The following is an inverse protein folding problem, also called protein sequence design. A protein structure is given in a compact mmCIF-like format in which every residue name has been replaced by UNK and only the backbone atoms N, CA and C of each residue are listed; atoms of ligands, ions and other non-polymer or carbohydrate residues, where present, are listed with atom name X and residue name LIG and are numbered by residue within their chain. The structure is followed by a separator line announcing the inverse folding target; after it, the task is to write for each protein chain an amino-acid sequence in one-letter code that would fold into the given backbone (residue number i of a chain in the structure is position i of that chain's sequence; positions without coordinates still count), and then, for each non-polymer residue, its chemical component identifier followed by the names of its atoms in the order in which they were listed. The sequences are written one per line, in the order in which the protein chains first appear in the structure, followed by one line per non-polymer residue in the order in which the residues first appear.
data_IF_091427502073
#
_entry.id   IF_091427502073
#
_cell.length_a   1.000
_cell.length_b   1.000
_cell.length_c   1.000
_cell.angle_alpha   90.00
_cell.angle_beta   90.00
_cell.angle_gamma   90.00
#
_symmetry.space_group_name_H-M   'P 1'
#
loop_
_entity.id
_entity.type
_entity.pdbx_description
1 polymer ?
#
# COMPACT_ATOMS: atom_id res chain seq x y z
N UNK A 1 17.86 14.49 13.25
CA UNK A 1 17.38 14.75 12.07
C UNK A 1 17.40 16.04 11.32
N UNK A 2 16.94 15.85 9.79
CA UNK A 2 17.11 17.14 9.09
C UNK A 2 16.20 18.19 9.14
N UNK A 3 15.08 17.66 9.92
CA UNK A 3 14.19 18.83 10.24
C UNK A 3 13.15 18.53 8.65
N UNK A 4 13.28 18.10 8.07
CA UNK A 4 12.50 17.81 6.55
C UNK A 4 10.98 17.20 7.18
N UNK A 5 9.99 17.76 6.13
CA UNK A 5 8.62 16.87 6.45
C UNK A 5 8.27 16.53 5.22
N UNK A 6 7.87 15.57 5.34
CA UNK A 6 6.99 14.60 4.39
C UNK A 6 5.85 14.56 4.64
N UNK A 7 4.96 14.84 3.19
CA UNK A 7 3.74 14.78 2.81
C UNK A 7 3.13 13.91 1.96
N UNK A 8 2.49 13.08 2.30
CA UNK A 8 1.71 12.14 0.54
C UNK A 8 0.54 12.62 0.63
N UNK A 9 -0.56 11.99 -0.50
CA UNK A 9 -1.77 12.49 -1.01
C UNK A 9 -2.34 10.96 -1.62
N UNK A 10 -3.75 10.55 -1.95
CA UNK A 10 -4.41 9.77 -2.29
C UNK A 10 -3.53 9.45 -3.45
N UNK A 11 -3.58 8.17 -3.53
CA UNK A 11 -3.20 7.42 -5.88
C UNK A 11 -4.17 7.58 -6.62
N UNK A 12 -3.86 7.97 -7.83
CA UNK A 12 -4.35 8.07 -8.85
C UNK A 12 -5.07 7.30 -9.38
N UNK A 13 -6.91 7.36 -9.62
CA UNK A 13 -7.42 6.73 -10.04
C UNK A 13 -7.59 5.43 -11.06
N UNK A 14 -6.60 6.49 -12.19
CA UNK A 14 -6.11 5.54 -13.71
C UNK A 14 -5.19 4.57 -13.10
N UNK A 15 -5.23 3.21 -13.03
CA UNK A 15 -3.98 2.34 -13.37
C UNK A 15 -2.89 2.62 -14.09
N UNK A 16 -1.78 3.03 -13.50
CA UNK A 16 -0.48 3.68 -14.49
C UNK A 16 0.60 2.64 -13.84
N UNK A 17 2.06 2.57 -14.17
CA UNK A 17 3.24 2.22 -14.50
C UNK A 17 4.22 3.77 -14.44
N UNK A 18 3.65 4.75 -14.25
CA UNK A 18 4.72 5.65 -14.18
C UNK A 18 4.78 6.95 -13.07
N UNK A 19 6.41 6.55 -13.14
CA UNK A 19 6.84 7.24 -11.90
C UNK A 19 6.78 8.83 -12.03
N UNK A 20 6.32 9.70 -12.84
CA UNK A 20 5.85 10.97 -12.96
C UNK A 20 4.79 12.06 -12.09
N UNK A 21 5.14 13.06 -11.42
CA UNK A 21 4.26 13.36 -11.40
C UNK A 21 3.85 14.89 -11.92
N UNK A 22 2.78 15.44 -11.50
CA UNK A 22 2.52 16.49 -12.03
C UNK A 22 2.43 17.93 -11.45
N UNK A 23 2.06 18.77 -11.73
CA UNK A 23 2.24 20.04 -11.21
C UNK A 23 0.55 20.57 -10.40
N UNK A 24 -0.53 19.48 -11.39
CA UNK A 24 -1.56 19.64 -10.48
C UNK A 24 -1.62 18.76 -8.96
N UNK A 25 -0.91 17.82 -8.66
CA UNK A 25 -0.86 17.56 -8.07
C UNK A 25 0.03 17.77 -6.50
N UNK A 26 0.86 18.51 -6.88
CA UNK A 26 2.01 19.60 -6.24
C UNK A 26 0.84 20.13 -5.70
N UNK A 27 0.16 21.20 -6.34
CA UNK A 27 -0.73 22.16 -6.56
C UNK A 27 -1.69 21.85 -5.15
N UNK A 28 -2.73 20.45 -5.30
CA UNK A 28 -3.45 19.81 -4.38
C UNK A 28 -3.07 19.36 -3.55
N UNK A 29 -1.84 19.06 -3.28
CA UNK A 29 -1.61 18.73 -1.66
C UNK A 29 -1.02 19.86 -0.91
N UNK A 30 0.08 20.68 -1.85
CA UNK A 30 -0.11 21.74 -0.68
C UNK A 30 -0.66 22.34 0.13
N UNK A 31 -2.29 22.77 -1.11
CA UNK A 31 -3.61 23.55 -0.80
C UNK A 31 -4.03 22.74 0.47
N UNK A 32 -4.18 21.50 0.16
CA UNK A 32 -4.82 21.07 1.43
C UNK A 32 -4.09 20.81 2.94
N UNK A 33 -2.25 20.29 2.44
CA UNK A 33 -2.12 20.68 3.72
C UNK A 33 -1.61 21.98 4.41
N UNK A 34 -1.88 23.16 3.19
CA UNK A 34 -1.58 24.76 4.35
C UNK A 34 -3.14 24.99 4.64
N UNK A 35 -4.27 23.87 4.13
CA UNK A 35 -5.18 24.47 5.24
C UNK A 35 -5.54 23.65 6.39
N UNK A 36 -4.85 22.48 6.59
CA UNK A 36 -4.90 22.21 7.78
C UNK A 36 -3.89 22.22 8.75
N UNK A 37 -2.69 22.97 8.15
CA UNK A 37 -0.98 23.18 8.85
C UNK A 37 -1.52 24.42 8.17
N UNK A 38 -1.55 25.51 8.86
CA UNK A 38 -1.19 26.70 7.94
C UNK A 38 -0.07 27.38 8.50
N UNK A 39 1.17 27.01 9.38
CA UNK A 39 2.43 27.35 9.47
C UNK A 39 3.49 26.94 8.61
N UNK A 40 2.95 25.83 7.27
CA UNK A 40 3.57 25.10 6.22
C UNK A 40 3.24 26.56 5.45
N UNK A 41 2.67 27.36 5.21
CA UNK A 41 2.93 28.38 4.16
C UNK A 41 4.34 29.03 3.49
N UNK A 42 5.14 28.79 4.75
CA UNK A 42 6.16 30.09 4.07
C UNK A 42 7.46 28.78 3.75
N UNK A 43 7.14 27.28 4.04
CA UNK A 43 8.19 26.13 3.42
C UNK A 43 8.52 25.99 2.01
N UNK A 44 9.37 25.90 1.74
CA UNK A 44 9.94 25.69 0.25
C UNK A 44 9.79 23.50 0.32
N UNK A 45 9.29 23.63 -1.02
CA UNK A 45 9.04 22.38 -1.52
C UNK A 45 10.25 22.30 -2.09
N UNK A 46 11.26 20.96 -1.26
CA UNK A 46 12.56 20.36 -1.90
C UNK A 46 12.36 19.09 -2.94
N UNK A 47 11.34 18.36 -3.00
CA UNK A 47 11.27 17.54 -3.81
C UNK A 47 9.77 16.75 -3.84
N UNK A 48 9.76 16.21 -5.23
CA UNK A 48 8.34 15.71 -5.09
C UNK A 48 8.66 14.33 -5.72
N UNK A 49 7.67 13.17 -5.71
CA UNK A 49 8.36 12.34 -6.54
C UNK A 49 7.30 10.66 -6.47
N UNK A 50 6.80 9.86 -6.98
CA UNK A 50 5.81 9.13 -7.04
C UNK A 50 6.14 7.58 -6.56
N UNK A 51 5.41 6.96 -6.66
CA UNK A 51 5.55 5.18 -6.47
C UNK A 51 4.31 4.71 -7.35
N UNK A 52 4.80 3.34 -7.23
CA UNK A 52 3.60 2.32 -8.23
C UNK A 52 3.18 1.72 -6.84
N UNK A 53 1.75 1.68 -6.48
CA UNK A 53 1.17 0.58 -5.64
C UNK A 53 0.54 -0.26 -6.26
N UNK A 54 0.76 -1.88 -5.63
CA UNK A 54 0.33 -2.79 -6.66
C UNK A 54 -0.88 -3.38 -5.53
N UNK A 55 -2.32 -3.06 -5.84
CA UNK A 55 -3.83 -2.74 -5.64
C UNK A 55 -4.36 -4.26 -5.97
N UNK A 56 -4.83 -5.12 -5.00
CA UNK A 56 -5.73 -5.59 -4.93
C UNK A 56 -7.29 -5.28 -5.28
N UNK A 57 -8.12 -6.14 -5.80
CA UNK A 57 -9.41 -5.86 -6.04
C UNK A 57 -10.42 -5.40 -4.51
N UNK A 58 -9.81 -6.17 -3.33
CA UNK A 58 -10.48 -5.83 -2.02
C UNK A 58 -9.49 -5.14 -1.68
N UNK A 59 -8.55 -4.19 -1.90
CA UNK A 59 -7.72 -4.04 -1.23
C UNK A 59 -6.44 -4.08 -0.10
N UNK A 60 -7.18 -5.59 0.29
CA UNK A 60 -5.92 -6.41 1.18
C UNK A 60 -5.10 -6.65 0.48
N UNK A 61 -3.99 -7.24 1.16
CA UNK A 61 -3.02 -7.78 0.72
C UNK A 61 -3.00 -9.56 0.25
N UNK A 62 -2.48 -10.10 -0.93
CA UNK A 62 -2.32 -11.12 -1.45
C UNK A 62 -1.10 -12.12 -0.80
N UNK A 63 -1.24 -13.42 0.12
CA UNK A 63 -0.19 -13.46 0.86
C UNK A 63 -0.40 -14.95 0.60
N UNK A 64 0.61 -16.27 0.47
CA UNK A 64 0.69 -17.34 0.78
C UNK A 64 1.21 -17.99 -0.48
N UNK A 65 0.49 -19.27 -0.61
CA UNK A 65 0.71 -20.55 -1.45
C UNK A 65 0.03 -19.95 -2.49
N UNK A 66 0.49 -20.27 -4.26
CA UNK A 66 -0.04 -19.83 -5.45
C UNK A 66 -0.49 -21.72 -5.80
N UNK A 67 -1.02 -21.66 -6.71
CA UNK A 67 -1.21 -22.79 -7.44
C UNK A 67 -0.42 -23.67 -7.66
N UNK A 68 0.60 -23.32 -7.69
CA UNK A 68 1.97 -23.88 -8.26
C UNK A 68 2.56 -24.31 -7.33
N UNK A 69 3.23 -25.37 -7.38
CA UNK A 69 4.46 -25.94 -6.12
C UNK A 69 5.66 -25.17 -6.24
N UNK A 70 6.08 -24.99 -4.99
CA UNK A 70 6.93 -24.51 -4.20
C UNK A 70 7.00 -22.90 -4.65
N UNK A 71 5.77 -22.38 -5.15
CA UNK A 71 5.42 -20.73 -5.54
C UNK A 71 5.04 -19.94 -4.76
N UNK A 72 5.47 -19.28 -3.71
CA UNK A 72 4.47 -18.28 -3.11
C UNK A 72 4.38 -16.61 -2.95
N UNK A 73 3.79 -15.83 -2.72
CA UNK A 73 3.35 -14.76 -3.47
C UNK A 73 3.08 -14.11 -1.89
N UNK A 74 3.93 -12.60 -2.49
CA UNK A 74 3.05 -11.70 -1.16
C UNK A 74 3.24 -10.08 -1.95
N UNK A 75 1.99 -9.66 -2.57
CA UNK A 75 1.43 -8.57 -3.30
C UNK A 75 0.41 -7.97 -2.99
N UNK A 76 0.21 -7.04 -3.74
CA UNK A 76 -1.63 -6.26 -3.01
C UNK A 76 -1.50 -5.51 -1.62
N UNK A 77 -0.41 -5.04 -1.42
CA UNK A 77 -0.39 -4.12 0.20
C UNK A 77 -0.72 -2.97 -0.14
N UNK A 78 -0.50 -2.72 -1.54
CA UNK A 78 -0.94 -0.85 -1.19
C UNK A 78 -0.36 0.09 -1.24
N UNK A 79 -1.71 0.98 -0.30
CA UNK A 79 -0.53 2.60 0.26
C UNK A 79 -0.34 1.97 1.51
N UNK A 80 0.07 0.53 2.31
CA UNK A 80 0.04 0.53 3.48
C UNK A 80 0.93 -0.61 4.11
N UNK A 81 1.61 -1.25 2.82
CA UNK A 81 2.50 -2.45 3.23
C UNK A 81 3.98 -2.32 4.02
N UNK A 82 4.11 -0.75 3.82
CA UNK A 82 5.31 -0.22 4.90
C UNK A 82 4.59 -0.75 6.41
N UNK A 83 3.64 -0.32 6.92
CA UNK A 83 3.28 -0.43 8.27
C UNK A 83 2.89 -1.86 9.21
N UNK A 84 2.89 -2.87 7.72
CA UNK A 84 2.22 -4.27 8.14
C UNK A 84 3.64 -5.37 7.95
N UNK A 85 4.33 -5.22 6.74
CA UNK A 85 5.65 -5.95 6.23
C UNK A 85 6.10 -6.58 7.29
N UNK A 86 6.61 -5.95 8.29
CA UNK A 86 7.79 -6.80 9.30
C UNK A 86 6.66 -7.87 9.56
N UNK A 87 5.29 -7.77 10.08
CA UNK A 87 4.56 -9.33 10.65
C UNK A 87 4.27 -9.69 9.11
N UNK A 88 3.45 -9.64 7.94
CA UNK A 88 3.75 -10.24 7.14
C UNK A 88 4.87 -10.68 6.79
N UNK A 89 6.07 -9.95 6.61
CA UNK A 89 7.20 -11.28 6.25
C UNK A 89 7.57 -12.44 7.43
N UNK A 90 7.41 -12.29 8.76
CA UNK A 90 7.73 -12.98 9.28
C UNK A 90 6.60 -14.15 9.27
N UNK A 91 5.45 -14.21 9.20
CA UNK A 91 4.22 -14.93 8.69
C UNK A 91 4.78 -16.10 7.62
N UNK A 92 4.98 -14.93 6.29
CA UNK A 92 5.54 -15.69 5.29
C UNK A 92 6.96 -16.54 5.46
N UNK A 93 7.93 -16.38 6.41
CA UNK A 93 8.77 -16.85 6.68
C UNK A 93 8.36 -18.29 7.35
N UNK A 94 7.33 -17.87 8.10
CA UNK A 94 7.21 -19.32 8.91
C UNK A 94 6.36 -20.37 7.78
N UNK A 95 5.62 -19.82 6.63
CA UNK A 95 5.16 -20.23 5.99
C UNK A 95 5.78 -21.33 5.17
N UNK A 96 7.04 -20.73 4.33
CA UNK A 96 7.75 -21.45 4.09
C UNK A 96 9.04 -22.29 4.09
N UNK A 97 9.06 -22.01 5.27
CA UNK A 97 9.51 -23.10 6.34
C UNK A 97 9.60 -24.26 6.58
N UNK A 98 7.71 -24.03 7.12
CA UNK A 98 6.63 -25.35 7.77
C UNK A 98 6.04 -25.28 6.20
N UNK A 99 6.18 -25.46 5.56
CA UNK A 99 4.42 -25.30 4.86
C UNK A 99 3.24 -25.36 5.27
N UNK A 100 3.19 -24.98 6.36
CA UNK A 100 1.98 -24.52 7.37
C UNK A 100 1.45 -22.92 7.62
N UNK A 101 0.13 -22.92 6.52
CA UNK A 101 -0.32 -21.65 6.69
C UNK A 101 -0.65 -20.94 7.89
N UNK A 102 0.10 -20.16 8.62
CA UNK A 102 0.23 -19.34 9.30
C UNK A 102 -1.64 -18.64 9.45
N UNK A 103 -1.96 -18.77 10.92
CA UNK A 103 -3.38 -18.03 11.03
C UNK A 103 -3.79 -16.10 10.41
N UNK A 104 -2.68 -15.70 11.15
CA UNK A 104 -2.61 -14.29 10.78
C UNK A 104 -2.94 -14.29 9.15
N UNK A 105 -2.22 -15.16 8.76
CA UNK A 105 -2.06 -14.89 6.91
C UNK A 105 -3.21 -15.40 6.17
N UNK A 106 -3.25 -16.60 6.91
CA UNK A 106 -5.19 -17.26 6.27
C UNK A 106 -5.93 -16.52 5.52
N UNK A 107 -6.69 -15.58 5.81
CA UNK A 107 -7.20 -15.00 5.57
C UNK A 107 -7.31 -13.85 3.85
N UNK A 108 -5.71 -14.21 4.02
CA UNK A 108 -4.83 -13.55 2.65
C UNK A 108 -4.94 -14.01 1.36
N UNK A 109 -5.60 -15.47 1.67
CA UNK A 109 -5.03 -16.05 0.33
C UNK A 109 -5.45 -15.49 -0.78
N UNK A 110 -4.65 -16.26 -2.23
CA UNK A 110 -5.06 -16.22 -3.66
C UNK A 110 -6.32 -16.52 -3.56
N UNK A 111 -6.84 -17.75 -3.70
CA UNK A 111 -8.19 -18.29 -3.76
C UNK A 111 -9.15 -17.34 -2.95
N UNK A 112 -9.25 -16.67 -2.06
CA UNK A 112 -9.98 -16.08 -1.29
C UNK A 112 -11.07 -14.92 -2.59
N UNK A 113 -10.78 -14.69 -3.60
CA UNK A 113 -11.33 -14.13 -4.56
C UNK A 113 -11.90 -15.04 -5.79
N UNK A 114 -11.50 -16.27 -5.63
CA UNK A 114 -12.47 -17.37 -6.62
C UNK A 114 -13.75 -18.05 -5.22
N UNK A 115 -13.23 -17.56 -4.44
CA UNK A 115 -14.60 -18.25 -3.65
C UNK A 115 -15.19 -17.36 -2.94
N UNK A 116 -15.20 -16.08 -3.26
CA UNK A 116 -16.17 -14.78 -2.85
C UNK A 116 -15.79 -13.91 -1.65
N UNK A 117 -14.80 -14.29 -0.66
CA UNK A 117 -14.36 -14.24 0.57
C UNK A 117 -13.34 -12.74 0.57
N UNK A 118 -13.96 -11.68 -0.12
CA UNK A 118 -13.04 -10.60 0.14
C UNK A 118 -13.41 -9.71 1.09
N UNK A 119 -12.07 -9.23 1.71
CA UNK A 119 -11.72 -8.83 2.68
C UNK A 119 -12.02 -7.15 3.00
N UNK A 120 -12.66 -6.68 2.39
CA UNK A 120 -13.10 -5.36 2.37
C UNK A 120 -12.93 -4.37 3.37
N UNK A 121 -12.08 -3.66 3.13
CA UNK A 121 -11.48 -2.57 4.06
C UNK A 121 -11.19 -1.12 3.16
N UNK A 122 -11.87 -0.90 2.12
CA UNK A 122 -12.10 0.50 1.62
C UNK A 122 -11.85 1.43 2.34
N UNK A 123 -11.90 1.51 3.62
CA UNK A 123 -12.20 2.48 4.12
C UNK A 123 -10.67 2.73 4.94
N UNK A 124 -10.05 1.60 5.30
CA UNK A 124 -8.17 2.09 6.12
C UNK A 124 -7.44 2.13 4.82
N UNK A 125 -7.88 1.92 3.90
CA UNK A 125 -7.16 2.21 2.15
C UNK A 125 -6.15 3.77 2.39
N UNK A 126 -7.44 4.39 2.78
CA UNK A 126 -7.31 6.55 2.41
C UNK A 126 -7.28 6.70 1.01
N UNK A 127 -7.92 5.87 0.61
CA UNK A 127 -8.39 5.91 -1.51
C UNK A 127 -9.57 6.11 -1.53
N UNK A 128 -10.06 7.43 -1.44
CA UNK A 128 -11.33 7.81 -1.67
C UNK A 128 -11.44 8.79 -3.19
#
# INVERSE_FOLDING_TARGET
ARGEMLIGAEIDRQPSYSYRSGHHFLQSCAFRAMTLLPFLRNLRILRQWTGVCDMSPDYSPIMGQTGVDGFYITTGWGTWGFKAIPAGGEQMAQLIATGETPELIAPFGLDRFARDRTLADRGSAGTH
#
